data_IF_388371356347
#
_entry.id   IF_388371356347
#
_cell.length_a   1.000
_cell.length_b   1.000
_cell.length_c   1.000
_cell.angle_alpha   90.00
_cell.angle_beta   90.00
_cell.angle_gamma   90.00
#
_symmetry.space_group_name_H-M   'P 1'
#
loop_
_entity.id
_entity.type
_entity.pdbx_description
1 polymer ?
#
# COMPACT_ATOMS: atom_id res chain seq x y z
N UNK A 1 -25.69 -19.59 1.69
CA UNK A 1 -24.91 -17.85 1.78
C UNK A 1 -23.75 -17.78 1.03
N UNK A 2 -23.90 -17.03 -0.17
CA UNK A 2 -22.78 -16.41 -0.89
C UNK A 2 -21.70 -15.84 -0.38
N UNK A 3 -20.22 -16.47 0.15
CA UNK A 3 -18.92 -15.67 0.85
C UNK A 3 -19.25 -14.67 0.03
N UNK A 4 -19.22 -13.24 0.77
CA UNK A 4 -18.88 -11.97 0.10
C UNK A 4 -17.32 -12.03 0.05
N UNK A 5 -16.72 -12.23 -1.14
CA UNK A 5 -15.40 -11.98 -1.37
C UNK A 5 -15.16 -10.32 -1.08
N UNK A 6 -14.05 -10.31 -0.61
CA UNK A 6 -13.58 -8.95 -0.09
C UNK A 6 -12.24 -8.69 -0.74
N UNK A 7 -11.80 -7.58 -1.22
CA UNK A 7 -10.57 -6.81 -1.38
C UNK A 7 -10.00 -7.01 -0.20
N UNK A 8 -8.26 -7.25 -0.47
CA UNK A 8 -7.41 -6.81 0.56
C UNK A 8 -6.68 -6.15 0.43
N UNK A 9 -5.89 -5.30 0.81
CA UNK A 9 -4.70 -4.65 0.94
C UNK A 9 -4.01 -4.99 2.14
N UNK A 10 -2.47 -5.30 1.51
CA UNK A 10 -1.78 -5.56 2.82
C UNK A 10 -0.76 -4.29 2.21
N UNK A 11 -0.36 -3.71 3.63
CA UNK A 11 0.29 -2.14 3.74
C UNK A 11 1.92 -2.48 3.92
N UNK A 12 2.78 -2.66 3.80
CA UNK A 12 4.55 -2.25 4.24
C UNK A 12 4.88 -1.11 4.02
N UNK A 13 5.65 -0.88 5.27
CA UNK A 13 6.39 0.83 5.36
C UNK A 13 7.33 0.30 6.24
N UNK A 14 8.54 0.38 4.92
CA UNK A 14 9.98 -0.02 6.08
C UNK A 14 10.64 1.41 5.38
N UNK A 15 11.45 1.98 6.20
CA UNK A 15 12.85 2.97 6.19
C UNK A 15 13.85 2.42 4.83
N UNK A 16 13.98 3.38 4.05
CA UNK A 16 15.72 2.93 3.11
C UNK A 16 16.38 3.47 3.57
N UNK A 17 17.77 2.85 3.30
CA UNK A 17 19.14 3.48 3.00
C UNK A 17 18.96 4.96 3.18
N UNK A 18 18.62 5.38 1.88
CA UNK A 18 17.97 6.91 1.78
C UNK A 18 17.08 7.74 2.79
N UNK A 19 17.07 6.89 4.37
CA UNK A 19 15.97 8.07 4.53
C UNK A 19 14.66 8.27 4.48
N UNK A 20 14.73 7.67 3.63
CA UNK A 20 12.89 7.46 3.00
C UNK A 20 11.97 6.55 3.26
N UNK A 21 10.62 6.76 3.72
CA UNK A 21 10.10 5.44 3.90
C UNK A 21 9.26 5.29 2.63
N UNK A 22 9.92 4.01 2.21
CA UNK A 22 9.24 2.96 1.33
C UNK A 22 7.98 2.56 1.49
N UNK A 23 7.25 2.77 1.08
CA UNK A 23 5.44 2.22 0.98
C UNK A 23 5.24 1.21 0.13
N UNK A 24 4.92 -0.41 0.65
CA UNK A 24 4.78 -0.95 -0.35
C UNK A 24 3.35 -1.45 -0.05
N UNK A 25 2.34 -1.78 -1.36
CA UNK A 25 1.43 -2.22 -1.10
C UNK A 25 1.05 -3.48 -1.96
N UNK A 26 0.04 -4.46 -1.43
CA UNK A 26 -0.74 -5.41 -2.40
C UNK A 26 -1.77 -4.89 -2.25
N UNK A 27 -2.65 -5.20 -3.38
CA UNK A 27 -3.83 -4.97 -3.31
C UNK A 27 -4.42 -6.20 -4.33
N UNK A 28 -5.23 -7.36 -3.49
CA UNK A 28 -6.38 -8.62 -3.86
C UNK A 28 -7.39 -7.69 -4.12
N UNK A 29 -7.71 -8.05 -5.55
CA UNK A 29 -9.00 -7.49 -5.71
C UNK A 29 -10.12 -9.19 -6.46
N UNK A 30 -11.37 -8.84 -5.21
CA UNK A 30 -11.75 -10.60 -5.00
C UNK A 30 -12.69 -11.08 -6.18
N UNK A 31 -12.64 -10.02 -6.71
CA UNK A 31 -13.87 -10.16 -7.87
C UNK A 31 -12.98 -10.57 -9.25
N UNK A 32 -11.73 -10.02 -9.54
CA UNK A 32 -11.54 -10.63 -10.28
C UNK A 32 -10.13 -11.67 -10.27
N UNK A 33 -10.07 -11.93 -8.77
CA UNK A 33 -8.95 -13.14 -8.56
C UNK A 33 -7.68 -12.47 -8.71
N UNK A 34 -7.08 -10.85 -9.13
CA UNK A 34 -6.18 -10.50 -9.87
C UNK A 34 -5.39 -9.71 -8.20
N UNK A 35 -4.22 -9.65 -8.57
CA UNK A 35 -3.54 -8.73 -7.43
C UNK A 35 -2.51 -7.53 -8.08
N UNK A 36 -2.41 -6.72 -7.40
CA UNK A 36 -1.35 -5.80 -7.76
C UNK A 36 -0.26 -5.50 -6.69
N UNK A 37 0.98 -5.47 -6.92
CA UNK A 37 1.55 -4.96 -6.37
C UNK A 37 2.33 -3.50 -6.66
N UNK A 38 2.62 -2.76 -5.74
CA UNK A 38 3.17 -1.29 -5.92
C UNK A 38 3.55 -0.63 -4.68
N UNK A 39 4.63 0.37 -4.70
CA UNK A 39 5.27 1.12 -3.96
C UNK A 39 5.18 2.14 -4.53
N UNK A 40 5.54 3.11 -3.38
CA UNK A 40 6.20 4.66 -3.78
C UNK A 40 7.21 5.19 -2.73
N UNK A 41 7.48 5.97 -2.49
CA UNK A 41 8.29 7.06 -1.62
C UNK A 41 7.68 7.85 -1.31
N UNK A 42 8.16 8.38 0.26
CA UNK A 42 7.95 9.48 0.90
C UNK A 42 8.94 9.69 1.89
N UNK A 43 9.47 11.22 1.79
CA UNK A 43 10.79 11.97 2.36
C UNK A 43 10.50 12.19 3.26
N UNK A 44 8.91 12.54 3.98
CA UNK A 44 8.69 12.55 4.88
C UNK A 44 7.79 11.64 6.21
N UNK A 45 7.37 11.63 7.27
CA UNK A 45 6.60 10.30 7.63
C UNK A 45 5.23 11.35 8.20
N UNK A 46 5.21 12.34 8.74
CA UNK A 46 3.85 13.40 8.22
C UNK A 46 3.42 13.47 7.17
N UNK A 47 3.57 13.36 6.04
CA UNK A 47 2.86 13.29 4.67
C UNK A 47 2.99 11.69 4.84
N UNK A 48 3.18 10.67 5.38
CA UNK A 48 3.08 9.45 4.69
C UNK A 48 1.48 8.89 4.90
N UNK A 49 0.73 9.03 6.19
CA UNK A 49 -0.69 8.93 5.97
C UNK A 49 -1.36 9.55 5.05
N UNK A 50 -0.97 10.87 4.89
CA UNK A 50 -2.14 11.89 3.54
C UNK A 50 -2.02 10.96 2.21
N UNK A 51 -0.19 10.85 2.41
CA UNK A 51 -0.20 10.14 0.84
C UNK A 51 -0.72 8.53 0.28
N UNK A 52 -0.70 8.09 1.91
CA UNK A 52 -0.89 6.33 1.33
C UNK A 52 -2.53 6.76 1.43
N UNK A 53 -3.31 7.43 2.40
CA UNK A 53 -4.98 7.17 2.31
C UNK A 53 -5.38 7.65 0.91
N UNK A 54 -4.49 8.80 -0.37
CA UNK A 54 -4.82 9.22 -1.83
C UNK A 54 -4.60 8.00 -2.46
N UNK A 55 -3.16 7.49 -2.15
CA UNK A 55 -3.22 6.02 -3.00
C UNK A 55 -4.47 4.83 -2.76
N UNK A 56 -4.37 4.12 -1.33
CA UNK A 56 -5.66 3.39 -1.49
C UNK A 56 -6.96 3.85 -2.17
N UNK A 57 -7.21 5.15 -2.26
CA UNK A 57 -8.62 5.58 -2.54
C UNK A 57 -8.41 5.40 -3.93
N UNK A 58 -7.17 5.54 -4.51
CA UNK A 58 -7.02 5.89 -6.36
C UNK A 58 -7.20 4.20 -6.76
N UNK A 59 -6.59 3.04 -5.55
CA UNK A 59 -6.27 1.98 -5.66
C UNK A 59 -8.02 1.39 -5.83
N UNK A 60 -8.73 1.75 -5.10
CA UNK A 60 -10.34 1.85 -4.52
C UNK A 60 -11.21 1.79 -6.20
N UNK A 61 -11.26 3.30 -6.45
CA UNK A 61 -11.59 4.24 -7.43
C UNK A 61 -11.71 3.05 -8.51
N UNK A 62 -10.35 2.94 -8.83
CA UNK A 62 -9.68 2.07 -10.28
C UNK A 62 -9.41 0.99 -10.44
N UNK A 63 -10.23 0.56 -9.40
CA UNK A 63 -10.44 -1.24 -9.33
C UNK A 63 -10.32 -2.14 -10.72
N UNK A 64 -11.75 -1.42 -11.25
CA UNK A 64 -12.16 -2.12 -12.49
C UNK A 64 -10.99 -2.01 -13.55
N UNK A 65 -10.48 -0.87 -14.12
CA UNK A 65 -9.50 -0.28 -14.70
C UNK A 65 -8.07 -0.99 -14.44
N UNK A 66 -7.61 -1.17 -12.82
CA UNK A 66 -6.57 -1.43 -13.43
C UNK A 66 -6.22 -3.06 -12.83
N UNK A 67 -7.46 -3.88 -12.58
CA UNK A 67 -7.51 -5.28 -12.94
C UNK A 67 -7.92 -5.52 -14.54
N UNK A 68 -8.46 -4.56 -15.40
CA UNK A 68 -8.81 -5.01 -16.72
C UNK A 68 -7.65 -4.75 -17.71
N UNK A 69 -6.69 -3.54 -17.55
CA UNK A 69 -5.61 -3.11 -18.03
C UNK A 69 -4.37 -3.86 -17.54
N UNK A 70 -4.19 -4.32 -15.92
CA UNK A 70 -3.36 -5.06 -15.29
C UNK A 70 -3.19 -6.46 -15.39
N UNK A 71 -4.22 -6.91 -16.05
CA UNK A 71 -4.42 -8.43 -15.86
C UNK A 71 -3.18 -8.86 -16.89
N UNK A 72 -3.28 -8.71 -18.14
CA UNK A 72 -3.29 -9.15 -19.20
C UNK A 72 -1.31 -8.40 -19.66
N UNK A 73 -0.19 -8.95 -20.46
CA UNK A 73 0.84 -8.53 -20.43
C UNK A 73 0.68 -7.09 -21.80
N UNK A 74 -0.20 -7.92 -22.28
CA UNK A 74 -0.33 -7.04 -23.78
C UNK A 74 -0.99 -5.92 -23.82
N UNK A 75 -1.93 -5.91 -22.43
CA UNK A 75 -2.29 -3.94 -22.49
C UNK A 75 -1.54 -3.49 -21.19
N UNK A 76 -0.66 -4.11 -20.76
CA UNK A 76 0.12 -3.45 -19.45
C UNK A 76 1.06 -2.43 -20.18
N UNK A 77 1.39 -2.81 -20.98
CA UNK A 77 2.53 -1.51 -21.87
C UNK A 77 2.21 -0.46 -22.26
N UNK A 78 0.81 0.10 -22.43
CA UNK A 78 0.70 1.49 -22.47
C UNK A 78 -0.24 2.16 -21.15
N UNK A 79 -1.47 1.77 -21.32
CA UNK A 79 -2.30 2.28 -20.97
C UNK A 79 -2.16 2.29 -18.79
N UNK A 80 -1.66 0.88 -18.53
CA UNK A 80 -1.80 0.45 -17.27
C UNK A 80 -0.49 1.36 -16.32
N UNK A 81 0.69 1.45 -17.18
CA UNK A 81 1.48 2.20 -16.04
C UNK A 81 1.78 3.10 -16.20
N UNK A 82 1.15 4.56 -17.47
CA UNK A 82 0.15 5.78 -17.50
C UNK A 82 -0.27 5.38 -15.92
N UNK A 83 -1.60 4.90 -16.00
CA UNK A 83 -2.02 4.73 -14.70
C UNK A 83 -1.57 5.01 -13.45
N UNK A 84 -0.46 3.98 -13.02
CA UNK A 84 0.29 4.03 -11.96
C UNK A 84 0.70 5.42 -11.80
N UNK A 85 1.66 5.95 -12.97
CA UNK A 85 1.99 7.18 -13.21
C UNK A 85 1.06 8.73 -12.49
N UNK A 86 -0.06 8.41 -12.85
CA UNK A 86 -0.63 9.47 -12.37
C UNK A 86 -0.82 9.36 -11.22
N UNK A 87 -1.05 8.24 -10.38
CA UNK A 87 -1.44 7.70 -9.13
C UNK A 87 0.20 7.96 -8.29
N UNK A 88 1.33 8.70 -9.16
CA UNK A 88 2.80 8.40 -8.98
C UNK A 88 3.38 7.26 -8.24
N UNK A 89 2.41 5.82 -8.49
CA UNK A 89 3.15 4.53 -7.77
C UNK A 89 3.89 3.74 -9.02
N UNK A 90 4.53 2.90 -8.59
CA UNK A 90 5.63 2.11 -9.32
C UNK A 90 5.72 0.60 -8.83
N UNK A 91 5.84 -0.42 -10.37
CA UNK A 91 5.33 -1.40 -10.02
C UNK A 91 6.39 -2.29 -8.78
N UNK A 92 5.82 -3.20 -8.06
CA UNK A 92 6.54 -3.90 -7.06
C UNK A 92 7.04 -5.09 -7.51
N UNK A 93 7.72 -5.36 -8.15
CA UNK A 93 8.71 -6.68 -8.81
C UNK A 93 9.30 -7.51 -7.96
N UNK A 94 9.51 -7.41 -6.27
CA UNK A 94 10.24 -7.98 -5.42
C UNK A 94 9.07 -8.91 -4.97
N UNK A 95 10.12 -10.27 -4.69
CA UNK A 95 9.40 -11.53 -4.28
C UNK A 95 8.62 -11.53 -3.54
N UNK A 96 9.78 -10.58 -2.17
CA UNK A 96 9.28 -11.05 -1.24
C UNK A 96 8.70 -10.13 -0.21
N UNK A 97 7.46 -9.82 0.49
CA UNK A 97 6.60 -8.43 0.50
C UNK A 97 7.36 -8.46 2.36
N UNK A 98 6.46 -7.39 3.18
CA UNK A 98 6.86 -7.25 4.22
C UNK A 98 5.70 -8.19 5.24
N UNK A 99 6.85 -8.69 6.46
CA UNK A 99 6.59 -9.73 6.96
C UNK A 99 5.66 -9.69 8.01
N UNK A 100 5.37 -8.23 8.35
CA UNK A 100 3.89 -7.86 9.34
C UNK A 100 3.46 -6.74 8.85
N UNK A 101 2.42 -6.92 7.64
CA UNK A 101 2.36 -5.91 6.92
C UNK A 101 0.57 -5.60 7.50
N UNK A 102 0.24 -4.39 7.61
CA UNK A 102 -0.75 -3.69 7.89
C UNK A 102 -2.00 -4.21 7.20
N UNK A 103 -3.21 -4.44 7.71
CA UNK A 103 -3.89 -5.47 6.50
C UNK A 103 -5.40 -4.63 6.44
N UNK A 104 -6.13 -4.12 5.56
CA UNK A 104 -7.59 -3.82 5.64
C UNK A 104 -8.33 -4.55 4.62
N UNK A 105 -9.49 -4.46 4.77
CA UNK A 105 -10.40 -5.29 3.76
C UNK A 105 -11.75 -4.46 3.91
N UNK A 106 -11.98 -4.18 2.11
CA UNK A 106 -13.30 -3.69 2.16
C UNK A 106 -14.09 -4.77 0.74
N UNK A 107 -15.52 -4.18 1.07
CA UNK A 107 -15.70 -5.33 -0.41
C UNK A 107 -15.70 -4.39 -1.53
N UNK A 108 -15.82 -4.91 -2.79
CA UNK A 108 -15.37 -4.70 -4.21
C UNK A 108 -16.47 -3.58 -4.50
N UNK A 109 -15.90 -2.39 -5.37
CA UNK A 109 -16.34 -0.63 -5.68
C UNK A 109 -16.35 -0.51 -4.62
N UNK A 110 -16.27 -0.40 -2.73
CA UNK A 110 -16.37 0.24 -1.56
C UNK A 110 -15.07 0.94 -1.17
N UNK A 111 -14.95 2.05 -0.59
CA UNK A 111 -14.50 2.88 -0.26
C UNK A 111 -14.01 2.11 0.92
N UNK A 112 -12.95 2.41 1.70
CA UNK A 112 -12.44 2.24 3.43
C UNK A 112 -13.76 3.45 3.95
N UNK A 113 -14.24 2.77 5.38
CA UNK A 113 -15.04 3.60 6.49
C UNK A 113 -13.89 4.03 6.99
N UNK A 114 -14.44 5.37 7.58
CA UNK A 114 -13.82 6.28 8.70
C UNK A 114 -13.35 5.67 9.83
N UNK A 115 -13.51 4.73 10.48
CA UNK A 115 -13.14 3.59 11.33
C UNK A 115 -11.91 3.37 11.01
N UNK A 116 -12.25 2.55 9.70
CA UNK A 116 -11.00 1.56 9.08
C UNK A 116 -9.47 2.92 8.93
N UNK A 117 -9.96 4.07 8.54
CA UNK A 117 -8.76 5.00 8.36
C UNK A 117 -8.34 5.64 9.34
N UNK A 118 -9.06 5.64 10.24
CA UNK A 118 -8.09 6.13 11.68
C UNK A 118 -7.94 4.49 12.34
N UNK A 119 -7.90 3.80 12.63
CA UNK A 119 -7.37 2.21 12.64
C UNK A 119 -6.03 2.45 11.97
N UNK A 120 -6.03 2.81 10.44
CA UNK A 120 -4.69 2.52 9.93
C UNK A 120 -3.74 3.66 10.50
N UNK A 121 -4.52 4.73 10.11
CA UNK A 121 -3.06 6.34 10.95
C UNK A 121 -2.89 5.73 12.03
N UNK A 122 -3.79 5.43 13.08
CA UNK A 122 -3.04 4.70 14.26
C UNK A 122 -2.23 3.64 14.71
N UNK A 123 -2.69 2.26 13.60
CA UNK A 123 -1.03 1.66 13.83
C UNK A 123 -0.21 1.93 12.89
N UNK A 124 -0.32 2.71 11.96
CA UNK A 124 0.69 3.66 11.52
C UNK A 124 1.91 4.38 12.00
N UNK A 125 0.97 5.06 12.72
CA UNK A 125 1.94 6.25 13.99
C UNK A 125 2.73 4.89 15.11
N UNK A 126 1.83 4.19 15.73
CA UNK A 126 2.56 3.05 16.69
C UNK A 126 3.72 2.85 15.62
N UNK A 127 3.70 1.94 14.52
CA UNK A 127 4.31 1.35 14.15
C UNK A 127 6.24 1.97 14.11
N UNK A 128 5.68 3.14 13.06
CA UNK A 128 6.74 4.20 13.24
C UNK A 128 7.46 4.82 14.41
N UNK A 129 6.51 4.71 15.69
CA UNK A 129 7.22 5.42 16.76
C UNK A 129 8.05 4.26 17.44
N UNK A 130 7.30 3.08 17.07
CA UNK A 130 8.42 1.93 17.88
C UNK A 130 9.84 2.14 16.78
N UNK A 131 9.33 1.83 15.69
CA UNK A 131 10.58 1.97 14.96
C UNK A 131 11.92 2.83 15.26
N UNK A 132 11.22 4.77 15.82
CA UNK A 132 12.16 5.10 15.92
C UNK A 132 13.22 4.89 17.15
N UNK A 133 12.40 4.55 18.04
CA UNK A 133 12.29 4.05 19.64
C UNK A 133 13.15 3.00 18.97
N UNK A 134 13.60 1.79 18.28
CA UNK A 134 14.73 1.14 18.07
C UNK A 134 15.84 1.26 17.59
N UNK A 135 15.53 2.87 16.64
CA UNK A 135 17.00 3.17 16.28
C UNK A 135 17.65 3.90 17.07
N UNK A 136 16.81 4.28 18.16
CA UNK A 136 17.41 5.33 19.09
C UNK A 136 18.25 4.86 20.01
N UNK A 137 17.73 3.67 20.21
CA UNK A 137 18.26 2.61 21.57
C UNK A 137 19.26 2.03 20.66
N UNK A 138 19.53 1.60 19.46
CA UNK A 138 20.84 1.21 18.86
C UNK A 138 22.00 2.07 18.82
N UNK A 139 21.42 3.62 18.30
CA UNK A 139 22.47 4.61 18.25
C UNK A 139 23.22 4.49 19.91
N UNK A 140 22.72 4.26 20.83
CA UNK A 140 23.45 4.50 22.21
C UNK A 140 23.65 3.01 22.55
N UNK A 141 23.99 2.38 21.79
CA UNK A 141 24.32 1.23 21.97
C UNK A 141 25.69 1.01 21.38
N UNK A 142 26.20 1.94 20.41
CA UNK A 142 27.12 1.92 19.20
C UNK A 142 28.24 2.86 19.42
N UNK A 143 27.66 4.08 20.51
CA UNK A 143 28.04 4.95 21.47
C UNK A 143 29.08 4.51 22.37
#
# INVERSE_FOLDING_TARGET
MRRVSRNTYRIGVEPNHAGKYEVRIEARYAGSNWALRVYFLVGAPERLSGRLQAVLRYLQRHEEELWMWGSSPSDRGLLFEEMLQEAGLELDHRRDFSRAPLTLSAAPGDSFRSLQWAELKRRLTERLAARAASRRAEALRSA
#
